data_IF_744972645836
#
_entry.id   IF_744972645836
#
_cell.length_a   1.000
_cell.length_b   1.000
_cell.length_c   1.000
_cell.angle_alpha   90.00
_cell.angle_beta   90.00
_cell.angle_gamma   90.00
#
_symmetry.space_group_name_H-M   'P 1'
#
loop_
_entity.id
_entity.type
_entity.pdbx_description
1 polymer ?
#
# COMPACT_ATOMS: atom_id res chain seq x y z
N UNK A 1 -8.68 4.56 7.91
CA UNK A 1 -8.42 3.22 8.72
C UNK A 1 -8.09 2.11 7.10
N UNK A 2 -6.68 1.34 6.99
CA UNK A 2 -7.14 0.61 6.77
C UNK A 2 -6.16 -0.84 6.83
N UNK A 3 -6.30 -1.99 6.85
CA UNK A 3 -5.79 -3.06 7.67
C UNK A 3 -4.87 -3.84 6.68
N UNK A 4 -4.99 -4.05 5.76
CA UNK A 4 -4.26 -4.96 4.59
C UNK A 4 -5.03 -4.68 3.24
N UNK A 5 -4.28 -5.38 2.11
CA UNK A 5 -3.06 -5.81 2.05
C UNK A 5 -1.81 -4.69 1.75
N UNK A 6 -0.39 -4.76 1.82
CA UNK A 6 0.49 -4.19 1.81
C UNK A 6 0.27 -2.89 0.55
N UNK A 7 0.12 -3.43 -0.39
CA UNK A 7 -0.08 -2.47 -2.06
C UNK A 7 -1.93 -1.85 -1.15
N UNK A 8 -2.62 -2.24 -1.19
CA UNK A 8 -3.82 -1.78 -0.93
C UNK A 8 -3.25 -0.19 0.08
N UNK A 9 -2.67 -0.90 1.07
CA UNK A 9 -2.24 0.40 2.03
C UNK A 9 -1.55 1.69 1.61
N UNK A 10 -0.73 0.85 0.45
CA UNK A 10 0.34 1.88 -0.23
C UNK A 10 -0.57 2.98 -1.16
N UNK A 11 -1.45 2.62 -1.54
CA UNK A 11 -1.96 2.99 -2.25
C UNK A 11 -3.20 4.14 -1.62
N UNK A 12 -3.27 4.07 -0.36
CA UNK A 12 -3.57 5.30 0.24
C UNK A 12 -2.54 6.07 0.63
N UNK A 13 -1.46 6.49 0.59
CA UNK A 13 -0.32 6.87 0.54
C UNK A 13 -0.65 8.39 -0.23
N UNK A 14 -0.86 8.56 -1.34
CA UNK A 14 -0.98 9.56 -2.74
C UNK A 14 -1.89 10.20 -1.95
N UNK A 15 -3.08 10.15 -1.83
CA UNK A 15 -4.17 10.89 -1.53
C UNK A 15 -4.43 10.67 -0.14
N UNK A 16 -3.48 10.86 1.14
CA UNK A 16 -3.61 10.92 2.19
C UNK A 16 -2.06 12.00 2.25
N UNK A 17 -1.37 11.82 1.50
CA UNK A 17 -0.20 13.19 1.61
C UNK A 17 -1.25 14.10 1.14
N UNK A 18 -2.04 13.76 -0.34
CA UNK A 18 -2.47 15.15 -1.04
C UNK A 18 -3.70 15.74 0.03
N UNK A 19 -4.15 15.10 0.84
CA UNK A 19 -5.28 15.59 1.83
C UNK A 19 -4.54 16.17 2.93
N UNK A 20 -3.40 16.27 3.34
CA UNK A 20 -2.58 16.30 3.68
C UNK A 20 -2.08 18.15 3.86
N UNK A 21 -1.18 17.87 2.96
CA UNK A 21 -1.56 19.48 1.24
C UNK A 21 -1.87 20.17 1.68
N UNK A 22 -3.31 20.08 1.47
CA UNK A 22 -4.31 20.37 1.33
C UNK A 22 -5.27 21.21 2.24
N UNK A 23 -4.72 20.65 3.25
CA UNK A 23 -5.67 21.32 4.25
C UNK A 23 -4.58 20.88 5.69
N UNK A 24 -3.40 22.02 5.43
CA UNK A 24 -2.26 22.00 6.82
C UNK A 24 -2.81 21.65 8.46
N UNK A 25 -4.10 22.72 8.43
CA UNK A 25 -4.35 22.74 10.02
C UNK A 25 -5.18 21.35 10.54
N UNK A 26 -5.10 20.20 9.41
CA UNK A 26 -6.36 18.86 9.95
C UNK A 26 -5.23 18.11 9.99
N UNK A 27 -4.77 17.85 11.29
CA UNK A 27 -4.22 16.68 11.82
C UNK A 27 -5.02 15.17 11.51
N UNK A 28 -4.12 14.47 10.46
CA UNK A 28 -4.71 13.22 10.07
C UNK A 28 -3.72 11.96 10.79
N UNK A 29 -4.41 10.80 11.32
CA UNK A 29 -4.56 9.72 12.14
C UNK A 29 -4.41 8.40 11.48
N UNK A 30 -3.25 7.90 10.86
CA UNK A 30 -3.92 6.85 9.61
C UNK A 30 -3.70 6.13 10.42
N UNK A 31 -4.73 4.97 10.68
CA UNK A 31 -4.75 3.50 11.49
C UNK A 31 -4.35 2.70 10.64
N UNK A 32 -3.30 1.75 11.09
CA UNK A 32 -3.20 0.58 10.35
C UNK A 32 -2.65 -0.57 11.06
N UNK A 33 -1.82 -1.44 10.49
CA UNK A 33 -0.82 -2.74 10.98
C UNK A 33 0.85 -2.06 10.59
N UNK A 34 1.45 -2.42 12.08
CA UNK A 34 2.57 -2.06 12.05
C UNK A 34 3.70 -2.04 10.85
N UNK A 35 3.08 -2.92 9.54
CA UNK A 35 4.10 -3.30 8.60
C UNK A 35 4.01 -2.11 7.82
N UNK A 36 2.94 -1.48 7.57
CA UNK A 36 2.75 -0.17 6.98
C UNK A 36 3.33 1.02 7.94
N UNK A 37 3.54 1.20 8.78
CA UNK A 37 4.34 2.47 9.88
C UNK A 37 5.35 3.06 8.96
N UNK A 38 6.30 1.97 8.19
CA UNK A 38 7.23 3.18 7.15
C UNK A 38 6.67 3.92 5.48
N UNK A 39 5.45 3.70 5.47
CA UNK A 39 4.79 3.95 4.57
C UNK A 39 4.40 5.93 4.37
N UNK A 40 4.18 5.79 5.73
CA UNK A 40 3.67 7.18 6.47
C UNK A 40 4.28 7.84 7.81
N UNK A 41 5.31 7.59 8.29
CA UNK A 41 6.15 8.09 8.62
C UNK A 41 7.10 8.85 7.93
N UNK A 42 7.21 10.29 8.93
CA UNK A 42 7.98 11.41 8.22
C UNK A 42 7.42 11.97 6.68
N UNK A 43 6.06 11.67 6.17
CA UNK A 43 5.82 11.63 5.03
C UNK A 43 5.59 13.18 5.08
N UNK A 44 4.41 13.79 5.84
CA UNK A 44 4.27 15.76 6.10
C UNK A 44 3.73 15.33 7.88
N UNK A 45 4.25 16.33 8.13
CA UNK A 45 4.26 17.02 10.00
C UNK A 45 2.61 17.25 10.55
N UNK A 46 1.64 16.67 9.73
CA UNK A 46 0.40 16.99 10.01
C UNK A 46 -0.13 15.41 10.08
N UNK A 47 0.78 14.16 9.65
CA UNK A 47 0.89 13.54 9.29
C UNK A 47 1.01 12.35 10.73
N UNK A 48 0.17 11.31 11.30
CA UNK A 48 0.36 10.27 12.77
C UNK A 48 0.20 8.85 12.44
N UNK A 49 1.13 8.91 12.85
CA UNK A 49 0.77 6.78 12.50
C UNK A 49 -0.10 6.07 13.94
N UNK A 50 -0.85 5.00 13.99
CA UNK A 50 -1.36 4.13 15.12
C UNK A 50 -1.57 3.42 14.63
N UNK A 51 -0.78 2.29 15.11
CA UNK A 51 -1.04 0.71 15.49
C UNK A 51 -2.05 -0.17 15.99
N UNK A 52 -2.51 -0.63 15.00
CA UNK A 52 -3.68 -1.74 16.25
C UNK A 52 -3.36 -2.97 14.85
N UNK A 53 -2.54 -4.28 16.31
CA UNK A 53 -2.95 -5.09 15.93
C UNK A 53 -4.21 -5.98 16.30
N UNK A 54 -4.87 -6.33 15.19
CA UNK A 54 -5.96 -7.10 15.32
C UNK A 54 -6.02 -8.61 15.13
N UNK A 55 -4.63 -9.19 15.37
CA UNK A 55 -4.85 -10.13 15.04
C UNK A 55 -4.37 -11.04 16.59
N UNK A 56 -4.01 -9.98 17.81
CA UNK A 56 -3.36 -10.10 18.92
C UNK A 56 -4.43 -9.24 19.90
N UNK A 57 -4.08 -7.73 20.37
CA UNK A 57 -4.50 -7.08 21.58
C UNK A 57 -6.08 -7.10 20.76
N UNK A 58 -6.23 -6.78 19.76
CA UNK A 58 -7.63 -5.96 19.04
C UNK A 58 -8.42 -7.26 18.23
N UNK A 59 -8.21 -8.16 18.84
CA UNK A 59 -8.76 -9.60 18.61
C UNK A 59 -10.43 -9.99 19.07
N UNK A 60 -11.55 -10.22 17.77
CA UNK A 60 -13.08 -10.14 18.29
C UNK A 60 -13.59 -8.84 18.61
N UNK A 61 -14.47 -9.05 19.35
CA UNK A 61 -15.75 -7.76 19.53
C UNK A 61 -15.36 -7.19 20.50
N UNK A 62 -14.48 -7.88 21.86
CA UNK A 62 -13.90 -7.04 23.11
C UNK A 62 -13.00 -6.57 22.68
N UNK A 63 -11.79 -6.91 21.86
CA UNK A 63 -10.67 -6.08 21.39
C UNK A 63 -11.37 -5.23 20.73
N UNK A 64 -12.03 -5.10 19.59
CA UNK A 64 -12.59 -4.33 18.64
C UNK A 64 -13.18 -3.05 19.43
N UNK A 65 -14.02 -3.13 21.12
CA UNK A 65 -14.21 -2.60 21.87
C UNK A 65 -13.10 -1.53 22.64
N UNK A 66 -11.91 -1.92 22.75
CA UNK A 66 -11.18 -1.41 23.40
C UNK A 66 -10.40 -1.12 22.52
N UNK A 67 -10.13 -1.29 21.50
CA UNK A 67 -9.71 -0.13 20.40
C UNK A 67 -10.39 1.09 20.01
N UNK A 68 -11.77 0.90 19.92
CA UNK A 68 -12.53 1.73 19.92
C UNK A 68 -12.52 2.84 21.45
N UNK A 69 -12.33 2.61 22.28
CA UNK A 69 -12.10 3.38 23.74
C UNK A 69 -11.13 4.14 23.21
N UNK A 70 -9.92 3.09 22.76
CA UNK A 70 -8.62 3.92 22.58
C UNK A 70 -8.85 5.21 21.41
N UNK A 71 -9.31 4.96 20.18
CA UNK A 71 -10.14 5.61 19.23
C UNK A 71 -10.67 6.94 19.64
N UNK A 72 -11.73 6.90 20.75
CA UNK A 72 -12.89 8.26 21.55
C UNK A 72 -11.82 8.77 21.96
N UNK A 73 -10.59 8.59 23.39
CA UNK A 73 -9.63 9.31 23.61
C UNK A 73 -9.00 10.15 22.96
N UNK A 74 -8.74 10.12 21.72
CA UNK A 74 -8.03 10.64 20.72
C UNK A 74 -9.34 11.88 19.93
N UNK A 75 -10.51 11.99 20.56
CA UNK A 75 -11.45 12.93 20.28
C UNK A 75 -11.07 13.83 18.99
N UNK A 76 -11.01 12.69 17.87
CA UNK A 76 -11.23 12.70 16.31
C UNK A 76 -12.32 13.12 16.27
N UNK A 77 -12.52 14.18 15.24
CA UNK A 77 -13.72 15.28 14.51
C UNK A 77 -14.60 14.14 13.46
N UNK A 78 -13.72 13.42 12.66
CA UNK A 78 -14.73 12.80 11.67
C UNK A 78 -13.68 11.69 11.36
N UNK A 79 -14.02 10.75 11.01
CA UNK A 79 -13.64 9.25 10.46
C UNK A 79 -13.82 8.35 9.25
N UNK A 80 -12.44 8.32 8.15
CA UNK A 80 -12.56 7.69 7.02
C UNK A 80 -12.43 6.34 7.13
N UNK A 81 -13.29 5.56 7.01
CA UNK A 81 -12.78 3.90 6.48
C UNK A 81 -12.84 3.62 4.71
N UNK A 82 -11.29 3.87 4.51
CA UNK A 82 -10.46 3.44 3.97
C UNK A 82 -10.98 2.14 3.10
N UNK A 83 -11.37 0.89 4.34
CA UNK A 83 -11.23 -0.57 3.80
C UNK A 83 -12.30 -1.15 3.80
N UNK A 84 -13.71 -0.91 4.60
CA UNK A 84 -15.15 -1.50 4.39
C UNK A 84 -15.11 -2.83 4.75
N UNK A 85 -14.51 -3.49 5.22
CA UNK A 85 -14.78 -5.06 5.80
C UNK A 85 -15.35 -5.12 7.57
N UNK A 86 -15.76 -6.44 7.60
CA UNK A 86 -16.48 -6.68 8.61
C UNK A 86 -16.02 -5.73 10.05
N UNK A 87 -14.98 -6.09 10.51
CA UNK A 87 -14.32 -4.99 11.61
C UNK A 87 -14.22 -3.74 11.71
N UNK A 88 -13.98 -3.33 10.18
CA UNK A 88 -13.70 -1.80 9.81
C UNK A 88 -15.63 -0.97 9.75
N UNK A 89 -16.71 -2.15 9.80
CA UNK A 89 -17.94 -1.81 9.78
C UNK A 89 -18.66 -1.68 11.18
N UNK A 90 -18.05 -2.65 12.14
CA UNK A 90 -18.13 -2.52 13.41
C UNK A 90 -18.12 -1.24 14.01
N UNK A 91 -16.42 -0.96 13.91
CA UNK A 91 -16.30 0.64 14.63
C UNK A 91 -16.71 1.41 13.53
N UNK A 92 -17.09 1.63 12.41
CA UNK A 92 -17.98 2.60 12.15
C UNK A 92 -19.44 2.95 12.65
N UNK A 93 -19.76 1.31 13.01
CA UNK A 93 -21.37 1.78 12.99
C UNK A 93 -21.39 1.99 15.08
N UNK A 94 -19.80 1.89 15.54
CA UNK A 94 -19.83 2.16 16.87
C UNK A 94 -19.61 4.19 16.87
N UNK A 95 -18.86 4.43 16.05
CA UNK A 95 -19.26 5.78 15.69
C UNK A 95 -19.95 6.80 15.30
N UNK A 96 -20.80 5.88 14.46
CA UNK A 96 -21.96 6.45 13.91
C UNK A 96 -23.36 6.54 15.24
N UNK A 97 -22.99 6.32 16.21
CA UNK A 97 -24.10 6.08 16.88
C UNK A 97 -23.54 6.42 18.40
N UNK A 98 -21.76 7.70 17.94
CA UNK A 98 -21.60 8.49 18.98
C UNK A 98 -22.19 9.96 18.41
N UNK A 99 -22.74 10.03 17.15
CA UNK A 99 -23.01 11.05 16.20
C UNK A 99 -21.54 11.36 15.95
N UNK A 100 -20.30 10.67 15.28
CA UNK A 100 -18.89 11.03 14.74
C UNK A 100 -19.64 11.44 13.19
N UNK A 101 -18.57 12.71 12.02
CA UNK A 101 -18.86 12.25 10.95
C UNK A 101 -17.84 11.32 10.08
N UNK A 102 -18.46 10.53 9.97
CA UNK A 102 -18.34 8.96 9.19
C UNK A 102 -18.53 8.88 7.35
N UNK A 103 -17.56 8.94 7.01
CA UNK A 103 -17.71 8.51 5.33
C UNK A 103 -16.84 6.77 5.37
N UNK A 104 -17.11 6.44 4.44
CA UNK A 104 -16.36 5.13 3.97
C UNK A 104 -16.82 4.78 2.55
N UNK A 105 -15.24 3.88 1.85
CA UNK A 105 -15.19 3.71 0.83
C UNK A 105 -16.29 2.86 0.33
N UNK A 106 -17.10 2.93 -1.36
CA UNK A 106 -17.80 2.27 -1.91
C UNK A 106 -16.74 1.21 -2.77
N UNK A 107 -17.03 -0.04 -2.93
CA UNK A 107 -16.32 -0.96 -3.49
C UNK A 107 -16.87 -1.42 -4.56
N UNK A 108 -18.23 -0.36 -5.22
CA UNK A 108 -18.95 -0.61 -6.64
C UNK A 108 -18.96 -2.14 -7.14
N UNK A 109 -19.49 -3.04 -5.68
CA UNK A 109 -19.73 -4.10 -5.54
C UNK A 109 -20.77 -4.97 -6.76
N UNK A 110 -21.90 -4.08 -7.18
CA UNK A 110 -22.70 -4.46 -8.25
C UNK A 110 -22.50 -4.15 -9.53
N UNK A 111 -21.31 -3.06 -9.60
CA UNK A 111 -20.46 -2.50 -11.18
C UNK A 111 -19.81 -4.01 -11.13
N UNK A 112 -18.91 -4.06 -10.68
CA UNK A 112 -18.22 -5.65 -10.53
C UNK A 112 -18.17 -7.13 -10.74
N UNK A 113 -19.99 -7.15 -10.24
CA UNK A 113 -20.41 -8.60 -10.76
C UNK A 113 -21.07 -8.25 -12.24
N UNK A 114 -21.46 -7.53 -12.68
CA UNK A 114 -21.69 -7.32 -13.56
C UNK A 114 -20.57 -7.03 -15.17
N UNK A 115 -19.08 -6.50 -14.44
CA UNK A 115 -17.97 -6.89 -15.50
C UNK A 115 -18.07 -8.25 -15.40
N UNK A 116 -17.76 -8.97 -14.45
CA UNK A 116 -17.65 -10.17 -14.03
C UNK A 116 -18.41 -11.36 -14.21
N UNK A 117 -19.49 -11.17 -14.71
CA UNK A 117 -21.01 -12.14 -15.00
C UNK A 117 -20.89 -12.83 -16.31
N UNK A 118 -20.52 -13.79 -16.28
CA UNK A 118 -20.84 -15.39 -17.52
C UNK A 118 -21.73 -14.38 -18.69
N UNK A 119 -23.07 -14.24 -17.61
CA UNK A 119 -24.24 -13.85 -19.01
C UNK A 119 -24.39 -12.12 -18.50
N UNK A 120 -24.85 -11.37 -20.03
CA UNK A 120 -24.76 -10.15 -20.04
C UNK A 120 -23.65 -9.00 -19.44
N UNK A 121 -22.27 -9.66 -19.98
CA UNK A 121 -21.05 -8.92 -19.27
C UNK A 121 -21.32 -7.57 -19.58
N UNK A 122 -21.07 -6.41 -19.41
CA UNK A 122 -21.11 -4.89 -19.06
C UNK A 122 -19.39 -4.59 -19.03
N UNK A 123 -18.85 -4.31 -19.77
CA UNK A 123 -17.21 -3.48 -19.87
C UNK A 123 -17.90 -1.74 -19.54
N UNK A 124 -17.78 -1.92 -17.96
CA UNK A 124 -18.19 -0.27 -17.23
C UNK A 124 -16.75 -0.38 -16.41
N UNK A 125 -16.23 1.30 -17.06
CA UNK A 125 -14.91 1.50 -16.30
C UNK A 125 -15.33 1.93 -14.97
N UNK A 126 -15.14 1.50 -14.17
CA UNK A 126 -14.59 1.57 -12.57
C UNK A 126 -14.02 2.91 -12.35
N UNK A 127 -14.57 3.57 -11.23
CA UNK A 127 -13.44 4.42 -10.51
C UNK A 127 -11.99 4.00 -10.19
N UNK A 128 -10.81 4.58 -9.91
CA UNK A 128 -9.77 3.91 -9.83
C UNK A 128 -10.08 3.69 -8.18
N UNK A 129 -8.63 3.28 -7.51
CA UNK A 129 -8.62 3.14 -6.07
C UNK A 129 -8.26 4.75 -5.56
N UNK A 130 -7.92 5.52 -6.15
CA UNK A 130 -7.39 6.81 -5.61
C UNK A 130 -8.38 7.88 -5.60
N UNK A 131 -9.41 8.16 -6.96
CA UNK A 131 -10.75 8.09 -7.01
C UNK A 131 -12.09 7.79 -5.95
N UNK A 132 -11.85 6.36 -5.39
CA UNK A 132 -12.70 5.89 -4.35
C UNK A 132 -11.84 6.57 -2.94
N UNK A 133 -10.95 6.71 -2.80
CA UNK A 133 -10.53 7.42 -1.50
C UNK A 133 -11.05 8.95 -1.17
N UNK A 134 -10.48 9.15 -2.44
CA UNK A 134 -10.61 10.94 -2.58
C UNK A 134 -12.30 11.19 -2.44
N UNK A 135 -13.40 10.18 -2.73
CA UNK A 135 -14.73 10.71 -2.31
C UNK A 135 -14.86 10.55 -1.15
N UNK A 136 -14.50 9.33 -0.27
CA UNK A 136 -14.75 9.18 1.31
C UNK A 136 -13.72 10.63 1.90
N UNK A 137 -13.15 11.08 1.48
CA UNK A 137 -12.75 12.55 2.31
C UNK A 137 -13.67 13.68 1.54
N UNK A 138 -14.01 13.76 0.55
CA UNK A 138 -15.04 14.58 0.13
C UNK A 138 -16.39 14.11 0.43
N UNK A 139 -17.04 13.19 0.90
CA UNK A 139 -17.93 12.81 1.75
C UNK A 139 -17.72 13.19 3.15
N UNK A 140 -16.67 13.77 3.60
CA UNK A 140 -16.24 14.06 5.15
C UNK A 140 -16.32 15.77 4.81
N UNK A 141 -16.31 16.12 3.93
CA UNK A 141 -16.19 17.54 3.79
C UNK A 141 -14.92 18.47 3.37
N UNK A 142 -13.72 17.22 2.61
CA UNK A 142 -12.68 17.36 2.21
C UNK A 142 -12.29 17.18 0.73
N UNK A 143 -13.07 17.81 -0.15
CA UNK A 143 -12.49 17.03 -1.28
C UNK A 143 -10.93 17.09 -1.64
N UNK A 144 -10.48 16.32 -2.23
CA UNK A 144 -8.96 16.17 -2.36
C UNK A 144 -8.79 16.22 -4.10
N UNK A 145 -7.70 16.86 -4.60
CA UNK A 145 -7.48 17.03 -5.72
C UNK A 145 -6.08 15.96 -5.85
N UNK A 146 -5.86 14.50 -6.08
CA UNK A 146 -4.63 14.06 -6.14
C UNK A 146 -3.45 14.42 -6.78
N UNK A 147 -2.60 15.04 -6.40
CA UNK A 147 -1.23 14.95 -7.17
C UNK A 147 -0.33 14.46 -6.19
N UNK A 148 0.45 13.70 -6.71
CA UNK A 148 1.76 13.40 -6.03
C UNK A 148 2.74 12.03 -7.09
N UNK A 149 3.70 12.57 -6.43
CA UNK A 149 5.42 12.20 -7.38
C UNK A 149 5.66 11.42 -6.58
N UNK A 150 6.20 11.40 -5.67
CA UNK A 150 7.34 10.54 -4.71
C UNK A 150 6.48 10.46 -3.30
N UNK A 151 6.79 9.75 -2.21
CA UNK A 151 7.01 9.84 -0.80
C UNK A 151 8.58 10.64 -0.66
N UNK A 152 9.18 10.60 -1.45
CA UNK A 152 10.34 10.95 -1.12
C UNK A 152 10.77 12.49 -1.78
N UNK A 153 11.39 13.31 -0.95
CA UNK A 153 12.18 14.82 -1.29
C UNK A 153 12.65 14.39 -2.79
N UNK A 154 12.89 15.96 -3.14
CA UNK A 154 13.54 15.97 -3.91
C UNK A 154 14.80 15.66 -4.34
N UNK A 155 15.67 15.48 -3.12
CA UNK A 155 16.66 14.98 -2.88
C UNK A 155 16.56 13.12 -2.86
N UNK A 156 15.67 12.59 -3.21
CA UNK A 156 15.32 11.22 -3.27
C UNK A 156 15.06 10.40 -1.78
N UNK A 157 15.75 9.25 -1.84
CA UNK A 157 15.23 8.53 -0.35
C UNK A 157 16.71 8.73 -0.04
N UNK A 158 16.51 8.71 1.72
CA UNK A 158 17.85 8.14 2.07
C UNK A 158 18.62 6.90 2.14
N UNK A 159 19.47 6.84 1.58
CA UNK A 159 20.59 5.38 0.92
C UNK A 159 20.86 5.30 2.16
N UNK A 160 20.88 5.69 3.06
CA UNK A 160 22.09 5.35 4.45
C UNK A 160 20.76 4.35 5.16
N UNK A 161 19.41 4.34 4.70
CA UNK A 161 18.25 3.39 5.37
C UNK A 161 18.49 1.99 4.70
N UNK A 162 19.40 1.76 3.72
CA UNK A 162 19.73 0.52 2.72
C UNK A 162 20.76 -0.02 3.55
N UNK A 163 20.99 -1.18 3.43
CA UNK A 163 21.81 -2.65 4.15
C UNK A 163 23.30 -1.92 3.53
N UNK A 164 24.10 -2.15 4.16
CA UNK A 164 25.38 -2.04 3.64
C UNK A 164 25.41 -3.07 2.89
N UNK A 165 25.51 -4.32 3.04
CA UNK A 165 25.30 -5.58 2.07
C UNK A 165 24.74 -5.42 1.01
N UNK A 166 23.96 -4.25 0.38
CA UNK A 166 23.08 -4.42 -0.78
C UNK A 166 23.99 -3.47 -1.94
N UNK A 167 24.56 -3.75 -2.74
CA UNK A 167 25.31 -3.48 -3.96
C UNK A 167 24.92 -2.10 -4.54
N UNK A 168 25.17 -0.90 -4.49
CA UNK A 168 24.42 0.50 -4.69
C UNK A 168 24.80 0.29 -5.90
N UNK A 169 24.05 1.60 -6.69
CA UNK A 169 24.11 1.96 -8.28
C UNK A 169 25.30 2.68 -8.10
N UNK A 170 26.10 2.76 -9.34
CA UNK A 170 26.88 4.08 -9.80
C UNK A 170 25.79 5.22 -10.42
N UNK A 171 26.44 6.28 -10.10
CA UNK A 171 25.48 7.52 -10.36
C UNK A 171 25.44 7.24 -12.65
N UNK A 172 24.28 7.46 -12.85
CA UNK A 172 23.93 7.49 -13.77
C UNK A 172 23.56 5.99 -13.87
N UNK A 173 23.74 4.70 -13.32
CA UNK A 173 23.18 3.64 -13.59
C UNK A 173 22.00 3.33 -13.86
N UNK A 174 21.23 2.37 -14.63
CA UNK A 174 20.30 2.24 -14.63
C UNK A 174 19.19 1.30 -13.68
N UNK A 175 18.72 1.31 -13.24
CA UNK A 175 18.19 0.51 -12.17
C UNK A 175 16.77 -0.06 -12.31
N UNK A 176 16.82 -1.18 -12.10
CA UNK A 176 15.13 -1.84 -12.47
C UNK A 176 14.59 -2.75 -11.38
N UNK A 177 13.87 -2.39 -10.35
CA UNK A 177 13.41 -3.39 -9.63
C UNK A 177 11.94 -4.28 -10.44
N UNK A 178 12.49 -5.48 -9.89
CA UNK A 178 11.16 -7.09 -10.45
C UNK A 178 11.09 -7.62 -8.95
N UNK A 179 9.37 -7.99 -9.24
CA UNK A 179 8.72 -8.52 -8.06
C UNK A 179 8.30 -9.47 -8.56
N UNK A 180 8.78 -10.66 -9.50
CA UNK A 180 8.18 -11.70 -9.88
C UNK A 180 7.00 -12.61 -9.50
N UNK A 181 6.72 -12.09 -8.25
CA UNK A 181 6.26 -13.58 -7.35
C UNK A 181 5.00 -12.78 -7.16
N UNK A 182 3.52 -13.29 -6.12
CA UNK A 182 2.53 -12.85 -6.13
C UNK A 182 1.80 -13.89 -5.34
N UNK A 183 0.33 -13.64 -4.55
CA UNK A 183 0.29 -14.49 -3.57
C UNK A 183 -1.29 -15.19 -4.32
N UNK A 184 -1.29 -15.00 -5.51
CA UNK A 184 -2.03 -15.67 -6.30
C UNK A 184 -1.51 -16.09 -7.57
N UNK A 185 -1.63 -17.11 -7.81
CA UNK A 185 -1.16 -18.09 -9.34
C UNK A 185 -1.27 -16.86 -10.53
N UNK A 186 -2.69 -16.70 -10.71
CA UNK A 186 -3.07 -15.86 -11.69
C UNK A 186 -2.40 -14.25 -11.84
N UNK A 187 -1.90 -13.95 -10.83
CA UNK A 187 -1.24 -12.78 -10.60
C UNK A 187 0.35 -12.95 -11.12
N UNK A 188 1.13 -14.07 -11.39
CA UNK A 188 2.39 -14.32 -11.87
C UNK A 188 2.43 -14.41 -13.00
N UNK A 189 3.22 -13.79 -13.65
CA UNK A 189 3.88 -13.81 -14.85
C UNK A 189 4.88 -15.07 -15.01
N UNK A 190 4.57 -16.04 -15.95
CA UNK A 190 5.55 -16.99 -16.17
C UNK A 190 6.83 -17.15 -15.77
N UNK A 191 7.30 -17.48 -14.41
CA UNK A 191 8.66 -17.17 -14.27
C UNK A 191 10.02 -17.14 -15.46
N UNK A 192 9.54 -19.12 -15.93
CA UNK A 192 10.10 -19.02 -16.85
C UNK A 192 10.99 -17.91 -18.29
N UNK A 193 9.79 -16.85 -17.59
CA UNK A 193 9.47 -15.74 -19.39
C UNK A 193 9.88 -15.16 -18.92
N UNK A 194 10.38 -14.53 -17.59
CA UNK A 194 10.64 -13.60 -16.73
C UNK A 194 12.15 -13.63 -16.69
N UNK A 195 12.39 -14.89 -16.80
CA UNK A 195 14.06 -15.03 -16.77
C UNK A 195 14.85 -14.83 -18.20
N UNK A 196 13.80 -14.63 -19.18
CA UNK A 196 13.64 -14.56 -20.65
C UNK A 196 13.70 -12.93 -21.00
N UNK A 197 13.05 -12.34 -20.06
CA UNK A 197 12.86 -10.82 -20.38
C UNK A 197 14.02 -10.20 -19.72
N UNK A 198 14.64 -10.80 -18.26
CA UNK A 198 15.90 -10.58 -17.60
C UNK A 198 16.83 -10.28 -18.73
N UNK A 199 17.32 -11.61 -19.12
CA UNK A 199 18.30 -12.13 -19.96
C UNK A 199 18.48 -11.08 -21.44
N UNK A 200 16.80 -10.92 -21.61
CA UNK A 200 16.98 -9.89 -23.42
C UNK A 200 17.21 -7.92 -23.01
N UNK A 201 16.35 -8.08 -21.45
CA UNK A 201 17.20 -6.55 -21.10
C UNK A 201 18.65 -6.40 -20.74
N UNK A 202 19.45 -7.59 -20.00
CA UNK A 202 20.78 -7.32 -19.52
C UNK A 202 21.56 -7.19 -21.00
N UNK A 203 21.16 -8.04 -22.28
CA UNK A 203 21.62 -8.46 -23.16
C UNK A 203 21.63 -6.81 -24.44
N UNK A 204 20.10 -6.41 -24.14
CA UNK A 204 20.35 -4.23 -24.64
C UNK A 204 21.10 -3.31 -23.75
N UNK A 205 20.79 -3.57 -22.58
CA UNK A 205 21.32 -2.79 -21.60
C UNK A 205 22.57 -3.10 -20.50
N UNK A 206 23.76 -3.73 -20.68
CA UNK A 206 24.73 -4.71 -19.97
C UNK A 206 24.70 -4.19 -18.70
N UNK A 207 24.54 -2.24 -18.91
CA UNK A 207 25.12 -1.36 -17.47
C UNK A 207 24.09 -1.51 -16.44
N UNK A 208 22.48 -2.41 -16.73
CA UNK A 208 21.41 -2.04 -15.78
C UNK A 208 21.49 -3.06 -14.93
N UNK A 209 21.53 -2.30 -13.67
CA UNK A 209 21.13 -3.20 -11.95
C UNK A 209 19.88 -3.28 -11.98
N UNK A 210 19.69 -5.04 -11.89
CA UNK A 210 18.32 -5.60 -11.73
C UNK A 210 18.25 -5.67 -9.75
N UNK A 211 17.46 -5.16 -8.92
CA UNK A 211 16.96 -5.79 -7.88
C UNK A 211 15.94 -6.48 -7.95
N UNK A 212 15.75 -7.77 -7.45
CA UNK A 212 14.99 -8.46 -7.11
C UNK A 212 14.49 -8.61 -5.74
N UNK A 213 12.71 -8.14 -6.00
CA UNK A 213 12.28 -8.33 -4.35
C UNK A 213 10.90 -9.21 -4.14
N UNK A 214 11.20 -9.49 -3.28
CA UNK A 214 10.09 -11.10 -2.96
C UNK A 214 10.22 -11.61 -1.63
N UNK A 215 9.80 -12.00 -0.74
CA UNK A 215 10.49 -13.15 0.46
C UNK A 215 8.92 -14.11 0.60
N UNK A 216 10.20 -15.58 0.87
CA UNK A 216 8.94 -16.65 0.30
C UNK A 216 9.95 -17.55 -0.17
N UNK A 217 9.44 -19.07 0.11
CA UNK A 217 9.86 -20.23 -0.47
C UNK A 217 10.56 -19.92 -2.44
N UNK A 218 9.51 -19.96 -2.84
CA UNK A 218 9.74 -19.44 -4.39
C UNK A 218 10.96 -18.23 -4.61
N UNK A 219 10.89 -17.42 -4.05
CA UNK A 219 11.88 -16.20 -4.19
C UNK A 219 13.56 -17.18 -3.63
N UNK A 220 13.53 -17.30 -2.33
CA UNK A 220 14.71 -18.30 -2.09
C UNK A 220 15.10 -19.14 -2.96
N UNK A 221 14.35 -20.11 -3.76
CA UNK A 221 14.48 -21.41 -4.41
C UNK A 221 15.11 -20.24 -5.97
N UNK A 222 14.76 -19.18 -6.51
CA UNK A 222 15.06 -18.85 -7.36
C UNK A 222 16.32 -18.09 -7.90
N UNK A 223 15.67 -16.58 -6.93
CA UNK A 223 17.02 -16.15 -6.65
C UNK A 223 18.61 -15.93 -6.89
N UNK A 224 18.91 -17.23 -6.28
CA UNK A 224 19.83 -17.32 -5.93
C UNK A 224 20.54 -17.57 -7.30
N UNK A 225 19.62 -18.75 -8.30
CA UNK A 225 19.81 -18.96 -9.53
C UNK A 225 20.20 -17.75 -10.75
N UNK A 226 18.77 -17.33 -10.58
CA UNK A 226 19.42 -15.73 -11.25
C UNK A 226 20.18 -14.88 -11.06
N UNK A 227 20.85 -14.62 -9.52
CA UNK A 227 22.10 -13.78 -9.45
C UNK A 227 23.32 -14.74 -10.16
N UNK A 228 23.11 -15.79 -10.11
CA UNK A 228 24.61 -16.81 -10.12
C UNK A 228 24.86 -16.69 -11.92
N UNK A 229 23.56 -16.58 -12.51
CA UNK A 229 23.45 -16.75 -13.87
C UNK A 229 23.70 -15.30 -14.58
N UNK A 230 23.44 -13.86 -13.85
CA UNK A 230 23.35 -12.90 -14.03
C UNK A 230 24.27 -11.79 -13.06
N UNK A 231 25.05 -11.51 -13.39
CA UNK A 231 26.11 -10.85 -12.34
C UNK A 231 25.38 -9.18 -11.70
N UNK A 232 24.58 -8.88 -12.82
CA UNK A 232 23.68 -7.59 -12.67
C UNK A 232 22.39 -7.90 -11.36
N UNK A 233 21.96 -8.98 -11.81
CA UNK A 233 21.12 -9.40 -10.64
C UNK A 233 21.66 -8.73 -9.22
N UNK A 234 20.77 -8.27 -8.38
CA UNK A 234 20.97 -8.43 -6.94
C UNK A 234 19.83 -8.96 -6.12
N UNK A 235 19.92 -9.75 -5.33
CA UNK A 235 19.07 -10.39 -4.34
C UNK A 235 19.19 -9.94 -2.93
N UNK A 236 18.31 -9.73 -2.33
CA UNK A 236 18.59 -9.80 -0.78
C UNK A 236 18.00 -11.00 -0.17
N UNK A 237 18.91 -11.31 0.82
CA UNK A 237 18.39 -12.19 1.82
C UNK A 237 17.41 -11.60 2.20
N UNK A 238 16.45 -11.67 2.97
CA UNK A 238 15.09 -11.59 4.17
C UNK A 238 15.63 -9.88 4.11
N UNK A 239 14.30 -9.21 3.65
CA UNK A 239 14.47 -7.63 4.82
C UNK A 239 13.68 -8.11 6.04
N UNK A 240 14.13 -8.31 6.82
CA UNK A 240 13.98 -8.62 8.39
C UNK A 240 12.86 -7.43 8.63
#
# INVERSE_FOLDING_TARGET
RRFSALGDVAMTVPVVYALAQQYPDVRITVLSRNFARPLFDDLLPNINFMEADLKREYRGITGLNSLYRRLLAKQFTAIADLHSVLRSSYLRMRFNLDHYKVAHIDKHRKDRRRITSSSNKQLIQLPTSFQNYADVFAGLGYPVNVQFSSIFSEDGGDMNLLPESLPRPTVGQPCIGIAPFAAHEGKIYPVRLMEQVVEQLLAKHPDTRIYLFGKGQREDETFPKWCAAHPQCVCKPTFE
#
